data_IF_482657115866
#
_entry.id   IF_482657115866
#
_cell.length_a   1.000
_cell.length_b   1.000
_cell.length_c   1.000
_cell.angle_alpha   90.00
_cell.angle_beta   90.00
_cell.angle_gamma   90.00
#
_symmetry.space_group_name_H-M   'P 1'
#
loop_
_entity.id
_entity.type
_entity.pdbx_description
1 polymer ?
#
# COMPACT_ATOMS: atom_id res chain seq x y z
N UNK A 1 -48.63 -20.50 29.77
CA UNK A 1 -47.13 -20.72 29.75
C UNK A 1 -46.64 -19.61 29.25
N UNK A 2 -45.43 -19.02 30.16
CA UNK A 2 -44.06 -19.39 30.70
C UNK A 2 -43.18 -20.73 29.74
N UNK A 3 -42.12 -20.53 30.11
CA UNK A 3 -41.04 -20.04 31.16
C UNK A 3 -40.18 -19.23 30.59
N UNK A 4 -39.99 -18.01 31.78
CA UNK A 4 -38.55 -17.18 31.18
C UNK A 4 -37.66 -18.30 32.10
N UNK A 5 -36.05 -18.18 31.08
CA UNK A 5 -35.46 -18.16 32.49
C UNK A 5 -34.26 -17.58 31.94
N UNK A 6 -33.51 -16.75 32.71
CA UNK A 6 -32.56 -16.38 33.08
C UNK A 6 -31.32 -16.84 33.88
N UNK A 7 -29.55 -16.73 33.35
CA UNK A 7 -28.80 -16.94 34.21
C UNK A 7 -27.84 -15.84 34.46
N UNK A 8 -27.98 -15.32 34.79
CA UNK A 8 -26.63 -14.69 35.64
C UNK A 8 -25.39 -15.80 36.00
N UNK A 9 -24.50 -15.51 35.86
CA UNK A 9 -23.29 -15.80 36.95
C UNK A 9 -22.29 -14.77 37.08
N UNK A 10 -21.64 -14.23 38.28
CA UNK A 10 -20.98 -13.05 38.38
C UNK A 10 -19.84 -14.11 39.15
N UNK A 11 -18.67 -13.93 38.41
CA UNK A 11 -17.64 -14.34 39.08
C UNK A 11 -16.77 -12.98 39.09
N UNK A 12 -16.66 -12.40 40.10
CA UNK A 12 -16.11 -11.62 40.88
C UNK A 12 -14.61 -12.29 41.35
N UNK A 13 -13.45 -11.39 40.48
CA UNK A 13 -11.92 -12.12 40.52
C UNK A 13 -11.70 -9.82 41.18
N UNK A 14 -11.22 -9.83 42.50
CA UNK A 14 -10.46 -9.07 43.09
C UNK A 14 -9.22 -8.64 43.04
N UNK A 15 -9.00 -8.41 41.57
CA UNK A 15 -7.72 -7.90 41.85
C UNK A 15 -7.39 -6.53 41.64
N UNK A 16 -6.26 -5.97 42.60
CA UNK A 16 -6.39 -4.65 43.07
C UNK A 16 -5.53 -3.86 41.53
N UNK A 17 -7.04 -2.95 40.41
CA UNK A 17 -5.92 -2.03 39.80
C UNK A 17 -5.45 -0.53 40.45
N UNK A 18 -4.84 -1.03 40.20
CA UNK A 18 -3.87 1.04 40.60
C UNK A 18 -5.03 1.35 39.25
N UNK A 19 -5.93 2.40 39.67
CA UNK A 19 -6.32 3.33 38.66
C UNK A 19 -5.33 4.68 38.42
N UNK A 20 -4.15 4.69 37.76
CA UNK A 20 -3.59 5.71 36.90
C UNK A 20 -4.02 6.08 36.28
N UNK A 21 -5.27 7.49 36.61
CA UNK A 21 -5.87 8.03 35.46
C UNK A 21 -4.66 8.98 34.60
N UNK A 22 -4.61 8.36 33.26
CA UNK A 22 -3.93 8.69 32.63
C UNK A 22 -4.64 9.45 31.60
N UNK A 23 -4.66 10.83 32.09
CA UNK A 23 -5.26 12.34 32.08
C UNK A 23 -4.20 12.82 30.54
N UNK A 24 -5.47 12.68 29.47
CA UNK A 24 -5.30 12.99 28.03
C UNK A 24 -3.43 13.90 28.49
N UNK A 25 -2.48 13.73 27.73
CA UNK A 25 -1.87 14.76 27.18
C UNK A 25 -2.36 15.19 25.96
N UNK A 26 -2.95 16.56 26.48
CA UNK A 26 -3.04 17.80 25.42
C UNK A 26 -1.68 17.75 24.18
N UNK A 27 -1.36 17.56 23.43
CA UNK A 27 -0.61 18.08 22.76
C UNK A 27 0.04 19.57 23.63
N UNK A 28 1.20 19.35 23.90
CA UNK A 28 1.51 19.98 25.09
C UNK A 28 1.83 21.73 23.96
N UNK A 29 1.42 22.25 23.80
CA UNK A 29 2.17 23.66 23.21
C UNK A 29 2.40 24.15 24.66
N UNK A 30 3.87 23.37 24.94
CA UNK A 30 4.73 24.59 25.34
C UNK A 30 4.91 26.05 24.75
N UNK A 31 4.04 26.95 25.73
CA UNK A 31 5.02 28.03 25.41
C UNK A 31 6.41 27.50 25.78
N UNK A 32 7.06 27.57 25.08
CA UNK A 32 8.29 27.62 24.93
C UNK A 32 9.72 28.72 25.87
N UNK A 33 9.25 29.36 27.18
CA UNK A 33 9.41 30.21 27.73
C UNK A 33 10.94 30.19 27.69
N UNK A 34 12.10 29.27 27.40
CA UNK A 34 13.13 29.41 27.47
C UNK A 34 13.43 30.17 25.75
N UNK A 35 13.94 30.87 25.18
CA UNK A 35 13.76 31.27 23.74
C UNK A 35 14.85 30.77 23.36
N UNK A 36 16.04 29.77 23.87
CA UNK A 36 17.11 29.14 23.79
C UNK A 36 16.83 27.23 23.73
N UNK A 37 15.99 27.59 23.70
CA UNK A 37 15.54 25.77 23.71
C UNK A 37 15.22 25.27 22.23
N UNK A 38 15.95 24.14 22.03
CA UNK A 38 16.16 23.88 20.74
C UNK A 38 14.23 23.75 20.24
N UNK A 39 14.24 24.25 19.22
CA UNK A 39 12.71 24.04 18.87
C UNK A 39 12.52 22.36 18.13
N UNK A 40 13.67 21.92 17.59
CA UNK A 40 13.57 20.30 17.14
C UNK A 40 14.81 19.42 17.26
N UNK A 41 15.05 18.77 18.72
CA UNK A 41 15.57 18.01 18.89
C UNK A 41 16.76 17.31 18.11
N UNK A 42 16.14 17.04 17.28
CA UNK A 42 16.63 15.84 15.93
C UNK A 42 16.84 14.47 16.48
N UNK A 43 15.25 13.93 17.57
CA UNK A 43 14.99 13.01 18.04
C UNK A 43 14.74 12.00 16.65
N UNK A 44 15.61 11.64 15.56
CA UNK A 44 14.41 10.57 14.84
C UNK A 44 14.90 8.89 15.02
N UNK A 45 13.77 8.63 14.21
CA UNK A 45 13.79 6.98 14.44
C UNK A 45 13.86 6.50 13.06
N UNK A 46 13.91 5.23 12.82
CA UNK A 46 14.22 4.99 11.45
C UNK A 46 13.12 4.33 11.24
N UNK A 47 12.37 4.25 10.23
CA UNK A 47 10.78 3.38 10.35
C UNK A 47 10.85 1.66 10.10
N UNK A 48 12.38 1.48 9.43
CA UNK A 48 12.46 -0.22 9.41
C UNK A 48 12.45 -0.90 10.96
N UNK A 49 12.51 0.36 11.90
CA UNK A 49 12.40 -0.47 13.31
C UNK A 49 11.23 0.14 13.86
N UNK A 50 10.13 0.60 13.50
CA UNK A 50 8.85 1.58 13.74
C UNK A 50 8.01 0.15 13.96
N UNK A 51 7.20 -0.02 14.82
CA UNK A 51 6.14 -0.46 14.97
C UNK A 51 4.73 0.29 14.95
N UNK A 52 3.45 -0.49 14.72
CA UNK A 52 2.42 0.29 15.32
C UNK A 52 1.95 0.98 16.84
N UNK A 53 2.86 0.19 17.33
CA UNK A 53 2.91 1.10 18.52
C UNK A 53 3.27 2.33 18.57
N UNK A 54 3.94 2.69 17.86
CA UNK A 54 4.82 3.68 17.62
C UNK A 54 4.55 5.52 17.19
N UNK A 55 3.01 4.80 16.69
CA UNK A 55 2.01 5.42 15.48
C UNK A 55 1.45 6.93 16.46
N UNK A 56 2.27 7.87 16.10
CA UNK A 56 1.50 9.31 16.95
C UNK A 56 0.62 10.06 15.94
N UNK A 57 -0.32 9.76 16.15
CA UNK A 57 -1.80 10.31 15.40
C UNK A 57 -1.66 11.64 15.49
N UNK A 58 -1.55 12.58 14.44
CA UNK A 58 -1.69 14.05 14.51
C UNK A 58 -2.82 14.54 15.37
N UNK A 59 -2.18 15.40 16.21
CA UNK A 59 -3.21 16.31 17.54
C UNK A 59 -4.72 16.80 16.95
N UNK A 60 -5.59 16.15 17.17
CA UNK A 60 -7.29 16.54 16.81
C UNK A 60 -7.50 16.02 15.78
N UNK A 61 -6.88 14.82 15.34
CA UNK A 61 -7.08 14.11 14.10
C UNK A 61 -8.23 13.07 14.39
N UNK A 62 -8.94 12.76 13.42
CA UNK A 62 -10.01 11.27 13.44
C UNK A 62 -10.73 10.84 12.45
N UNK A 63 -9.33 11.16 11.44
CA UNK A 63 -9.93 10.92 9.72
C UNK A 63 -10.37 10.00 8.53
N UNK A 64 -10.25 8.66 9.47
CA UNK A 64 -10.38 7.64 9.64
C UNK A 64 -12.13 7.30 9.72
N UNK A 65 -12.39 8.31 10.61
CA UNK A 65 -13.96 8.42 11.08
C UNK A 65 -15.02 8.81 9.71
N UNK A 66 -16.00 7.77 9.26
CA UNK A 66 -16.10 7.70 7.88
C UNK A 66 -17.79 8.10 8.13
N UNK A 67 -17.87 8.90 9.32
CA UNK A 67 -19.28 10.04 9.23
C UNK A 67 -18.61 11.29 8.89
N UNK A 68 -17.08 12.14 8.67
CA UNK A 68 -16.56 12.83 9.00
C UNK A 68 -16.66 12.93 7.31
N UNK A 69 -16.19 14.34 6.65
CA UNK A 69 -16.20 14.03 5.04
C UNK A 69 -15.62 15.63 4.64
N UNK A 70 -15.13 15.41 3.55
CA UNK A 70 -14.20 16.86 3.31
C UNK A 70 -15.15 18.46 3.44
N UNK A 71 -14.27 19.35 3.76
CA UNK A 71 -15.07 20.15 4.12
C UNK A 71 -15.41 21.41 3.17
N UNK A 72 -14.71 21.46 1.86
CA UNK A 72 -15.22 22.08 0.81
C UNK A 72 -15.50 21.22 -0.63
N UNK A 73 -15.12 19.90 -0.43
CA UNK A 73 -15.68 18.80 -1.61
C UNK A 73 -15.47 17.43 -1.14
N UNK A 74 -16.15 16.54 -1.49
CA UNK A 74 -15.86 15.16 -1.56
C UNK A 74 -15.88 14.18 -2.84
N UNK A 75 -15.28 13.03 -2.96
CA UNK A 75 -14.92 12.65 -4.54
C UNK A 75 -15.92 11.47 -4.12
N UNK A 76 -16.53 11.15 -5.32
CA UNK A 76 -16.63 9.92 -6.11
C UNK A 76 -15.83 8.93 -6.40
N UNK A 77 -14.99 7.94 -5.48
CA UNK A 77 -14.12 7.48 -6.27
C UNK A 77 -14.45 5.85 -6.45
N UNK A 78 -13.94 5.64 -7.40
CA UNK A 78 -14.39 3.94 -7.54
C UNK A 78 -12.98 3.24 -7.55
N UNK A 79 -13.34 1.73 -7.16
CA UNK A 79 -12.31 0.74 -7.07
C UNK A 79 -12.67 -0.35 -7.77
N UNK A 80 -11.71 -0.58 -8.70
CA UNK A 80 -11.83 -1.90 -10.28
C UNK A 80 -10.94 -2.90 -9.54
N UNK A 81 -11.52 -3.65 -9.19
CA UNK A 81 -10.94 -5.56 -9.13
C UNK A 81 -10.35 -5.90 -10.29
N UNK A 82 -9.87 -6.25 -10.93
CA UNK A 82 -9.21 -7.01 -12.06
C UNK A 82 -7.93 -8.04 -12.12
N UNK A 83 -8.63 -9.11 -12.36
CA UNK A 83 -7.51 -10.46 -11.77
C UNK A 83 -7.00 -11.06 -13.36
N UNK A 84 -6.14 -11.98 -14.25
CA UNK A 84 -5.91 -12.31 -15.45
C UNK A 84 -6.30 -13.74 -15.57
N UNK A 85 -6.38 -14.30 -16.31
CA UNK A 85 -6.56 -15.53 -16.99
C UNK A 85 -5.76 -16.38 -16.75
N UNK A 86 -4.05 -16.15 -16.01
CA UNK A 86 -3.09 -16.82 -15.57
C UNK A 86 -3.03 -16.98 -14.34
N UNK A 87 -3.27 -15.55 -13.77
CA UNK A 87 -2.90 -15.20 -12.25
C UNK A 87 -3.97 -14.31 -11.69
N UNK A 88 -4.73 -15.17 -10.61
CA UNK A 88 -5.90 -14.58 -10.03
C UNK A 88 -5.32 -14.04 -8.49
N UNK A 89 -6.32 -13.68 -8.16
CA UNK A 89 -5.95 -12.79 -6.85
C UNK A 89 -4.78 -13.69 -5.70
N UNK A 90 -4.00 -13.37 -5.29
CA UNK A 90 -2.89 -13.55 -4.20
C UNK A 90 -3.73 -14.18 -2.84
N UNK A 91 -4.75 -12.86 -2.67
CA UNK A 91 -5.48 -13.43 -1.19
C UNK A 91 -6.60 -14.36 -1.40
N UNK A 92 -6.77 -15.05 -2.34
CA UNK A 92 -7.52 -16.37 -2.78
C UNK A 92 -6.65 -17.05 -2.19
N UNK A 93 -5.15 -17.51 -2.43
CA UNK A 93 -4.53 -18.54 -2.40
C UNK A 93 -4.63 -18.72 -0.71
N UNK A 94 -4.02 -20.01 -0.45
CA UNK A 94 -3.22 -20.71 0.67
C UNK A 94 -1.84 -19.87 1.45
N UNK A 95 -1.68 -19.34 2.55
CA UNK A 95 -0.74 -18.33 3.61
C UNK A 95 0.83 -18.85 2.90
N UNK A 96 1.45 -18.29 2.34
CA UNK A 96 3.02 -18.19 2.10
C UNK A 96 2.90 -18.93 0.95
N UNK A 97 2.15 -19.11 0.01
CA UNK A 97 2.22 -20.18 -0.92
C UNK A 97 2.95 -19.72 -2.49
N UNK A 98 2.82 -18.44 -2.63
CA UNK A 98 3.71 -17.86 -3.74
C UNK A 98 5.00 -17.91 -3.59
N UNK A 99 6.09 -17.63 -4.60
CA UNK A 99 7.36 -17.26 -4.57
C UNK A 99 7.79 -15.97 -3.72
N UNK A 100 7.03 -14.90 -3.66
CA UNK A 100 6.53 -14.01 -3.09
C UNK A 100 6.51 -14.20 -1.33
N UNK A 101 6.30 -15.67 -0.79
CA UNK A 101 6.05 -15.47 0.55
C UNK A 101 4.71 -14.58 0.91
N UNK A 102 3.85 -15.07 0.04
CA UNK A 102 2.26 -14.21 0.30
C UNK A 102 1.08 -15.39 -0.06
N UNK A 103 0.11 -14.82 0.25
CA UNK A 103 -0.48 -13.78 0.84
C UNK A 103 0.39 -13.90 2.54
N UNK A 104 0.05 -13.14 3.00
CA UNK A 104 0.29 -12.91 4.25
C UNK A 104 -0.53 -14.01 5.56
N UNK A 105 -0.46 -14.56 6.58
CA UNK A 105 -1.26 -15.09 7.21
C UNK A 105 -2.30 -14.18 7.76
N UNK A 106 -2.31 -12.91 7.65
CA UNK A 106 -3.86 -12.35 8.50
C UNK A 106 -4.82 -12.32 7.53
N UNK A 107 -4.71 -12.52 5.91
CA UNK A 107 -5.66 -12.13 4.88
C UNK A 107 -5.20 -13.60 4.17
N UNK A 108 -6.18 -14.70 3.86
CA UNK A 108 -5.38 -15.92 2.72
C UNK A 108 -6.80 -16.92 2.62
N UNK A 109 -6.97 -17.51 1.47
CA UNK A 109 -7.99 -17.99 1.52
C UNK A 109 -9.33 -17.78 1.24
N UNK A 110 -9.41 -16.26 0.81
CA UNK A 110 -10.35 -15.67 0.77
C UNK A 110 -11.42 -16.02 -0.74
N UNK A 111 -12.58 -15.80 -0.34
CA UNK A 111 -13.23 -16.33 -1.83
C UNK A 111 -13.32 -15.18 -2.80
N UNK A 112 -12.98 -15.70 -4.33
CA UNK A 112 -12.95 -14.80 -5.33
C UNK A 112 -14.46 -13.60 -5.59
N UNK A 113 -14.99 -13.93 -4.99
CA UNK A 113 -16.42 -13.06 -5.20
C UNK A 113 -16.41 -12.11 -4.09
N UNK A 114 -15.81 -12.14 -2.83
CA UNK A 114 -15.46 -11.50 -1.93
C UNK A 114 -14.10 -10.43 -2.22
N UNK A 115 -13.51 -10.99 -2.59
CA UNK A 115 -12.04 -10.24 -3.42
C UNK A 115 -12.59 -8.02 -3.22
N UNK A 116 -13.13 -7.95 -3.99
CA UNK A 116 -13.82 -6.76 -4.26
C UNK A 116 -14.49 -6.13 -3.10
N UNK A 117 -14.90 -7.11 -2.47
CA UNK A 117 -15.58 -6.48 -1.01
C UNK A 117 -14.76 -6.54 -0.39
N UNK A 118 -13.33 -7.28 0.26
CA UNK A 118 -12.15 -7.05 0.87
C UNK A 118 -11.40 -5.93 0.66
N UNK A 119 -10.86 -5.68 -0.45
CA UNK A 119 -10.19 -4.46 -0.79
C UNK A 119 -10.97 -3.42 -0.62
N UNK A 120 -12.20 -2.76 -1.31
CA UNK A 120 -12.99 -1.76 -0.69
C UNK A 120 -12.97 -2.02 0.77
N UNK A 121 -13.18 -2.56 1.23
CA UNK A 121 -13.33 -2.13 3.04
C UNK A 121 -12.01 -2.48 3.70
N UNK A 122 -10.52 -3.14 3.24
CA UNK A 122 -9.46 -2.91 3.51
C UNK A 122 -9.65 -1.41 3.46
N UNK A 123 -9.40 -0.64 1.95
CA UNK A 123 -9.27 0.92 2.37
C UNK A 123 -10.22 1.70 2.69
N UNK A 124 -11.14 1.48 3.25
CA UNK A 124 -12.67 2.76 3.69
C UNK A 124 -13.22 2.38 4.86
N UNK A 125 -12.56 1.29 5.22
CA UNK A 125 -13.62 0.76 6.72
C UNK A 125 -12.42 0.62 7.74
N UNK A 126 -12.40 1.79 9.27
CA UNK A 126 -11.65 1.55 10.23
C UNK A 126 -12.00 -0.04 10.60
N UNK A 127 -11.02 -0.99 10.88
CA UNK A 127 -11.23 -2.40 11.18
C UNK A 127 -10.09 -3.19 11.67
N UNK A 128 -9.25 -4.49 11.99
CA UNK A 128 -8.61 -5.23 12.92
C UNK A 128 -7.77 -5.55 11.60
N UNK A 129 -8.11 -5.41 10.48
CA UNK A 129 -7.47 -6.03 9.50
C UNK A 129 -6.47 -4.46 8.84
N UNK A 130 -6.66 -3.60 9.23
CA UNK A 130 -5.56 -2.48 8.66
C UNK A 130 -5.42 -1.21 9.84
N UNK A 131 -5.60 -2.40 11.30
CA UNK A 131 -5.37 -1.31 12.44
C UNK A 131 -6.01 -0.38 12.52
N UNK A 132 -7.26 -0.01 12.01
CA UNK A 132 -8.21 1.17 11.99
C UNK A 132 -7.73 2.22 11.11
N UNK A 133 -6.42 1.99 10.21
CA UNK A 133 -6.38 3.02 9.39
C UNK A 133 -6.62 3.08 8.98
N UNK A 134 -7.03 3.76 7.19
CA UNK A 134 -8.21 3.96 6.03
C UNK A 134 -6.98 4.77 4.95
N UNK A 135 -7.34 4.93 3.93
CA UNK A 135 -6.81 5.45 2.53
C UNK A 135 -7.25 7.03 2.54
N UNK A 136 -8.23 7.24 3.28
CA UNK A 136 -8.94 8.81 3.74
C UNK A 136 -8.17 9.72 4.67
N UNK A 137 -7.21 8.69 5.43
CA UNK A 137 -6.72 9.38 6.48
C UNK A 137 -5.05 9.43 5.94
N UNK A 138 -4.36 8.74 5.12
CA UNK A 138 -2.80 8.72 4.45
C UNK A 138 -3.57 9.89 3.20
N UNK A 139 -4.88 9.87 2.68
CA UNK A 139 -4.96 11.22 2.09
C UNK A 139 -4.89 12.49 2.47
N UNK A 140 -5.17 12.63 4.19
CA UNK A 140 -5.42 13.72 4.70
C UNK A 140 -4.81 14.25 4.84
N UNK A 141 -2.94 13.62 4.98
CA UNK A 141 -1.88 13.80 4.97
C UNK A 141 -1.06 14.76 4.64
N UNK A 142 -1.13 14.06 2.81
CA UNK A 142 0.59 14.65 2.55
C UNK A 142 0.35 14.17 0.40
N UNK A 143 0.78 15.05 -0.24
CA UNK A 143 0.70 14.39 -2.19
C UNK A 143 1.48 15.21 -3.25
N UNK A 144 1.22 14.56 -4.37
CA UNK A 144 2.06 14.52 -5.77
C UNK A 144 2.87 13.25 -6.59
N UNK A 145 2.67 13.06 -7.85
CA UNK A 145 3.35 11.92 -8.97
C UNK A 145 4.84 11.63 -8.78
N UNK A 146 5.44 10.16 -9.63
CA UNK A 146 4.93 9.64 -10.97
C UNK A 146 5.34 8.32 -11.36
N UNK A 147 5.68 7.93 -12.72
CA UNK A 147 6.16 6.55 -13.50
C UNK A 147 7.27 5.82 -14.24
N UNK A 148 6.79 4.61 -14.98
CA UNK A 148 7.85 3.72 -15.33
C UNK A 148 8.42 2.80 -16.61
N UNK A 149 9.04 2.23 -17.21
CA UNK A 149 10.16 1.52 -17.80
C UNK A 149 9.32 0.49 -19.39
N UNK A 150 10.01 -0.77 -20.19
CA UNK A 150 9.54 -1.00 -21.33
C UNK A 150 10.06 -2.52 -21.75
N UNK A 151 11.36 -3.26 -21.48
CA UNK A 151 12.04 -3.82 -22.36
C UNK A 151 11.97 -5.59 -21.89
N UNK A 152 11.06 -6.33 -20.85
CA UNK A 152 11.29 -7.29 -20.50
C UNK A 152 10.52 -8.69 -21.23
N UNK A 153 9.98 -8.75 -22.08
CA UNK A 153 8.42 -9.63 -22.23
C UNK A 153 8.72 -10.90 -23.06
N UNK A 154 8.22 -12.37 -22.53
CA UNK A 154 8.53 -13.59 -23.09
C UNK A 154 7.89 -13.69 -24.59
N UNK A 155 9.11 -14.28 -25.05
CA UNK A 155 8.07 -14.87 -26.40
C UNK A 155 7.08 -14.93 -27.13
N UNK A 156 6.66 -14.78 -28.02
CA UNK A 156 4.91 -15.37 -28.17
C UNK A 156 3.80 -14.80 -26.78
N UNK A 157 4.16 -13.96 -26.14
CA UNK A 157 3.40 -13.07 -25.03
C UNK A 157 3.14 -11.64 -25.51
N UNK A 158 1.88 -10.98 -25.56
CA UNK A 158 2.15 -9.27 -25.03
C UNK A 158 1.94 -8.87 -24.09
N UNK A 159 3.40 -8.22 -23.51
CA UNK A 159 3.53 -7.62 -22.11
C UNK A 159 3.17 -6.06 -22.10
N UNK A 160 3.25 -5.61 -22.90
CA UNK A 160 2.49 -4.29 -23.55
C UNK A 160 0.47 -4.12 -23.50
N UNK A 161 0.71 -4.80 -22.66
CA UNK A 161 -0.90 -4.47 -22.28
C UNK A 161 -1.16 -3.20 -21.25
N UNK A 162 -2.54 -2.28 -22.06
CA UNK A 162 -2.57 -1.58 -21.55
C UNK A 162 -3.78 -1.71 -20.60
N UNK A 163 -3.46 -2.37 -19.45
CA UNK A 163 -3.92 -2.62 -18.31
C UNK A 163 -5.09 -1.59 -17.58
N UNK A 164 -4.76 -0.30 -17.69
CA UNK A 164 -5.78 0.96 -17.59
C UNK A 164 -7.25 1.29 -18.58
N UNK A 165 -6.89 1.22 -20.17
CA UNK A 165 -7.52 0.81 -21.20
C UNK A 165 -8.70 -0.23 -20.83
N UNK A 166 -7.99 -1.48 -20.58
CA UNK A 166 -8.72 -2.85 -20.67
C UNK A 166 -9.39 -2.71 -19.18
N UNK A 167 -8.88 -2.40 -18.32
CA UNK A 167 -9.82 -2.75 -16.87
C UNK A 167 -10.97 -1.53 -17.03
N UNK A 168 -10.80 -0.35 -17.14
CA UNK A 168 -11.80 0.67 -17.88
C UNK A 168 -12.90 0.21 -18.18
N UNK A 169 -11.93 -0.21 -19.73
CA UNK A 169 -13.16 -1.20 -20.97
C UNK A 169 -14.29 -1.92 -20.44
N UNK A 170 -13.52 -2.94 -19.84
CA UNK A 170 -14.42 -4.11 -18.94
C UNK A 170 -15.27 -3.50 -18.37
N UNK A 171 -14.97 -2.55 -17.22
CA UNK A 171 -15.83 -2.04 -16.12
C UNK A 171 -16.96 -1.20 -16.76
N UNK A 172 -16.66 -0.16 -17.72
CA UNK A 172 -17.68 0.23 -18.78
C UNK A 172 -18.78 -0.73 -19.11
N UNK A 173 -18.24 -1.71 -19.60
CA UNK A 173 -19.26 -2.71 -20.67
C UNK A 173 -19.85 -3.27 -19.30
N UNK A 174 -19.61 -3.39 -17.96
CA UNK A 174 -20.38 -4.35 -17.18
C UNK A 174 -21.33 -3.18 -16.10
N UNK A 175 -20.84 -1.83 -16.49
CA UNK A 175 -21.59 -0.85 -15.09
C UNK A 175 -22.44 0.40 -15.87
N UNK A 176 -22.22 0.36 -17.44
CA UNK A 176 -22.75 1.17 -18.59
C UNK A 176 -22.19 2.61 -17.66
N UNK A 177 -22.25 3.48 -19.50
CA UNK A 177 -21.05 4.87 -19.13
C UNK A 177 -21.64 5.84 -18.42
N UNK A 178 -22.94 5.96 -17.79
CA UNK A 178 -23.71 6.53 -17.05
C UNK A 178 -23.29 6.34 -15.46
N UNK A 179 -23.05 5.23 -15.08
CA UNK A 179 -22.61 4.69 -13.85
C UNK A 179 -21.10 4.96 -13.96
N UNK A 180 -20.70 4.75 -15.03
CA UNK A 180 -18.90 4.84 -14.80
C UNK A 180 -18.71 6.76 -14.87
N UNK A 181 -19.29 7.53 -15.14
CA UNK A 181 -19.58 8.90 -15.35
C UNK A 181 -19.91 9.36 -14.05
N UNK A 182 -20.14 8.59 -13.28
CA UNK A 182 -20.65 9.45 -12.08
C UNK A 182 -19.35 9.70 -11.31
N UNK A 183 -18.16 8.55 -11.52
CA UNK A 183 -17.31 9.01 -10.35
C UNK A 183 -15.87 10.00 -11.22
N UNK A 184 -15.34 10.71 -10.38
CA UNK A 184 -14.37 11.31 -10.71
C UNK A 184 -13.14 10.96 -10.57
N UNK A 185 -12.72 9.85 -9.95
CA UNK A 185 -11.68 9.37 -9.81
C UNK A 185 -11.55 7.70 -9.83
N UNK A 186 -10.37 7.24 -10.50
CA UNK A 186 -10.58 5.61 -10.69
C UNK A 186 -9.23 4.98 -9.85
N UNK A 187 -9.35 4.24 -8.95
CA UNK A 187 -8.57 3.18 -8.78
C UNK A 187 -8.73 1.67 -9.23
N UNK A 188 -7.76 0.98 -10.13
CA UNK A 188 -7.37 -0.02 -10.44
C UNK A 188 -6.45 -0.93 -9.73
N UNK A 189 -7.54 -2.06 -9.40
CA UNK A 189 -6.15 -2.84 -8.28
C UNK A 189 -6.30 -4.16 -8.94
N UNK A 190 -4.99 -4.38 -9.69
CA UNK A 190 -4.43 -6.33 -10.42
C UNK A 190 -4.97 -7.00 -9.71
N UNK A 191 -4.54 -8.27 -9.31
CA UNK A 191 -3.97 -9.37 -8.61
C UNK A 191 -2.59 -8.74 -8.84
N UNK A 192 -1.84 -10.13 -7.86
CA UNK A 192 -0.33 -9.87 -8.03
C UNK A 192 0.15 -9.10 -7.10
N UNK A 193 1.75 -8.63 -7.24
CA UNK A 193 2.44 -7.72 -7.00
C UNK A 193 2.69 -6.93 -7.79
N UNK A 194 3.06 -5.73 -6.83
CA UNK A 194 3.57 -4.43 -7.60
C UNK A 194 5.38 -4.52 -7.46
N UNK A 195 5.86 -3.69 -8.62
CA UNK A 195 7.58 -3.94 -8.69
C UNK A 195 8.02 -2.85 -7.87
N UNK A 196 7.59 -1.82 -7.30
CA UNK A 196 7.62 -0.84 -6.66
C UNK A 196 8.04 -1.03 -5.27
N UNK A 197 7.16 -2.62 -4.57
CA UNK A 197 7.74 -2.88 -3.37
C UNK A 197 8.63 -4.30 -3.74
N UNK A 198 8.85 -4.79 -4.51
CA UNK A 198 9.45 -5.79 -4.78
C UNK A 198 10.61 -5.72 -5.54
N UNK A 199 10.97 -4.61 -6.23
CA UNK A 199 12.11 -4.59 -6.84
C UNK A 199 13.36 -5.03 -6.14
N UNK A 200 13.31 -4.53 -4.81
CA UNK A 200 14.71 -4.38 -4.07
C UNK A 200 15.06 -5.83 -3.02
N UNK A 201 13.93 -6.21 -2.76
CA UNK A 201 13.59 -7.58 -1.71
C UNK A 201 13.96 -8.25 -2.71
N UNK A 202 13.30 -8.79 -3.68
CA UNK A 202 13.40 -10.15 -4.36
C UNK A 202 14.79 -9.96 -5.19
N UNK A 203 15.72 -9.13 -5.08
CA UNK A 203 16.94 -9.02 -5.95
C UNK A 203 17.79 -8.64 -5.39
N UNK A 204 18.42 -7.43 -4.88
CA UNK A 204 20.16 -7.51 -3.84
C UNK A 204 19.87 -7.77 -2.54
N UNK A 205 18.93 -8.06 -1.65
CA UNK A 205 18.22 -8.20 -0.67
C UNK A 205 17.97 -9.95 -0.42
N UNK A 206 18.29 -10.65 -1.53
CA UNK A 206 18.07 -12.46 -1.96
C UNK A 206 19.13 -12.85 -2.74
N UNK A 207 19.96 -12.11 -3.36
CA UNK A 207 20.62 -12.61 -4.37
C UNK A 207 21.69 -11.71 -4.45
N UNK A 208 23.28 -12.56 -4.37
CA UNK A 208 24.61 -11.63 -4.85
C UNK A 208 24.41 -11.16 -5.81
N UNK A 209 23.97 -11.60 -6.78
CA UNK A 209 24.30 -10.75 -8.51
C UNK A 209 22.71 -11.50 -9.26
N UNK A 210 22.85 -10.98 -10.70
CA UNK A 210 21.46 -11.18 -11.07
C UNK A 210 21.61 -12.43 -11.76
N UNK A 211 23.07 -13.07 -12.42
CA UNK A 211 23.24 -14.55 -12.74
C UNK A 211 23.27 -15.37 -11.28
N UNK A 212 22.61 -14.97 -9.95
CA UNK A 212 22.51 -15.93 -9.10
C UNK A 212 21.02 -15.74 -9.01
N UNK A 213 20.16 -15.02 -9.37
CA UNK A 213 18.48 -15.16 -9.35
C UNK A 213 18.11 -16.76 -9.84
N UNK A 214 17.53 -17.40 -8.92
CA UNK A 214 17.09 -18.71 -8.99
C UNK A 214 15.91 -18.98 -9.24
N UNK A 215 15.58 -19.53 -10.06
CA UNK A 215 14.42 -20.37 -11.93
C UNK A 215 13.32 -20.00 -10.99
N UNK A 216 13.19 -20.01 -9.81
CA UNK A 216 11.51 -20.21 -9.20
C UNK A 216 11.41 -18.17 -9.27
N UNK A 217 11.96 -17.75 -8.98
CA UNK A 217 11.88 -16.14 -9.24
C UNK A 217 12.28 -15.62 -11.27
N UNK A 218 12.12 -16.74 -11.77
CA UNK A 218 12.86 -16.42 -13.39
C UNK A 218 11.15 -16.35 -14.25
N UNK A 219 11.51 -16.73 -15.89
CA UNK A 219 9.78 -16.68 -16.38
C UNK A 219 10.01 -17.91 -16.46
N UNK A 220 8.60 -17.99 -16.92
CA UNK A 220 7.94 -19.66 -17.11
C UNK A 220 9.01 -19.99 -18.41
N UNK A 221 8.93 -21.53 -17.55
CA UNK A 221 10.17 -22.56 -18.02
C UNK A 221 10.39 -22.76 -19.31
N UNK A 222 9.21 -22.19 -20.47
CA UNK A 222 9.56 -22.68 -22.05
C UNK A 222 10.34 -21.44 -22.42
N UNK A 223 11.38 -20.19 -21.88
CA UNK A 223 11.15 -19.38 -22.29
C UNK A 223 13.00 -19.11 -22.50
N UNK A 224 13.51 -18.37 -22.81
CA UNK A 224 14.86 -18.29 -23.39
C UNK A 224 15.56 -16.86 -22.48
N UNK A 225 14.60 -15.98 -21.71
CA UNK A 225 14.73 -14.81 -21.17
C UNK A 225 15.83 -15.38 -19.63
N UNK A 226 16.46 -14.68 -19.04
CA UNK A 226 17.45 -14.38 -17.94
C UNK A 226 16.56 -14.57 -16.66
N UNK A 227 16.78 -15.20 -15.60
CA UNK A 227 16.16 -15.43 -14.51
C UNK A 227 15.88 -13.73 -13.76
N UNK A 228 16.10 -12.66 -14.04
CA UNK A 228 16.74 -10.97 -14.11
C UNK A 228 16.39 -10.30 -15.34
N UNK A 229 15.84 -8.76 -14.76
CA UNK A 229 15.44 -8.18 -15.73
C UNK A 229 15.39 -6.63 -15.75
N UNK A 230 15.97 -5.45 -16.15
CA UNK A 230 16.04 -4.05 -16.17
C UNK A 230 14.83 -3.98 -14.85
N UNK A 231 15.40 -2.80 -14.19
CA UNK A 231 13.67 -1.90 -13.23
C UNK A 231 14.34 -0.43 -13.42
N UNK A 232 13.49 -0.16 -12.56
CA UNK A 232 13.82 1.39 -12.95
C UNK A 232 14.22 2.21 -11.83
N UNK A 233 14.89 2.21 -10.77
CA UNK A 233 15.81 2.15 -9.31
C UNK A 233 17.39 1.82 -9.61
N UNK A 234 17.35 0.57 -10.44
CA UNK A 234 18.68 0.22 -10.66
C UNK A 234 18.84 -0.96 -11.84
N UNK A 235 19.98 -0.99 -12.18
CA UNK A 235 20.08 -1.80 -13.91
C UNK A 235 19.69 -3.24 -13.76
N UNK A 236 18.93 -3.78 -12.59
CA UNK A 236 18.52 -5.10 -12.48
C UNK A 236 17.86 -5.83 -11.41
N UNK A 237 16.64 -6.39 -11.49
CA UNK A 237 15.68 -6.93 -10.39
C UNK A 237 15.32 -8.56 -11.20
N UNK A 238 15.09 -8.95 -10.29
CA UNK A 238 14.35 -10.83 -10.28
C UNK A 238 13.47 -10.78 -11.43
N UNK A 239 13.07 -11.76 -12.52
CA UNK A 239 12.35 -11.38 -13.60
C UNK A 239 10.77 -11.20 -13.13
N UNK A 240 10.68 -12.21 -12.02
CA UNK A 240 9.54 -12.09 -11.26
C UNK A 240 8.78 -10.44 -10.95
N UNK A 241 9.60 -10.07 -10.14
CA UNK A 241 9.48 -8.78 -9.96
C UNK A 241 9.17 -7.97 -11.11
N UNK A 242 10.24 -8.14 -12.07
CA UNK A 242 10.43 -6.97 -13.30
C UNK A 242 9.24 -7.28 -14.14
N UNK A 243 8.09 -8.37 -14.18
CA UNK A 243 7.04 -8.76 -14.77
C UNK A 243 6.18 -8.71 -13.90
N UNK A 244 5.56 -7.83 -12.73
CA UNK A 244 5.16 -7.33 -12.33
C UNK A 244 4.55 -5.86 -12.38
N UNK A 245 3.28 -5.25 -12.15
CA UNK A 245 3.24 -4.08 -12.86
C UNK A 245 3.57 -2.94 -11.70
N UNK A 246 4.12 -1.66 -12.16
CA UNK A 246 4.57 -0.49 -11.58
C UNK A 246 3.10 0.20 -11.28
N UNK A 247 2.86 0.72 -10.14
CA UNK A 247 1.97 1.74 -9.82
C UNK A 247 2.08 2.82 -10.37
N UNK A 248 1.02 3.35 -10.82
CA UNK A 248 1.01 4.55 -12.03
C UNK A 248 -0.51 5.66 -12.32
N UNK A 249 -0.33 6.93 -12.30
CA UNK A 249 -1.33 7.57 -12.36
C UNK A 249 -1.37 8.18 -13.38
N UNK A 250 -3.10 8.62 -13.94
CA UNK A 250 -2.94 9.25 -15.33
C UNK A 250 -4.33 9.79 -15.65
N UNK A 251 -4.67 10.72 -16.34
CA UNK A 251 -6.31 10.31 -17.18
C UNK A 251 -7.16 10.11 -16.13
N UNK A 252 -7.50 10.86 -14.88
CA UNK A 252 -7.89 10.38 -13.33
C UNK A 252 -8.20 9.08 -12.94
N UNK A 253 -7.17 8.72 -13.37
CA UNK A 253 -6.87 6.77 -13.07
C UNK A 253 -5.86 6.64 -12.62
N UNK A 254 -5.87 5.52 -11.73
CA UNK A 254 -4.36 5.00 -10.84
C UNK A 254 -4.29 3.34 -11.07
N UNK A 255 -3.42 2.98 -11.28
CA UNK A 255 -3.05 0.92 -11.19
C UNK A 255 -2.21 0.91 -10.22
N UNK A 256 -2.58 0.31 -9.00
CA UNK A 256 -2.35 -0.61 -8.20
C UNK A 256 -2.20 -1.98 -8.28
N UNK A 257 -1.83 -2.76 -7.23
CA UNK A 257 -1.59 -4.07 -7.14
C UNK A 257 -1.80 -4.65 -5.76
N UNK A 258 -2.01 -6.23 -5.32
CA UNK A 258 -2.38 -6.30 -3.85
C UNK A 258 -1.27 -5.65 -2.90
N UNK A 259 -0.26 -5.81 -3.46
CA UNK A 259 0.86 -5.17 -2.30
C UNK A 259 1.16 -3.69 -2.42
N UNK A 260 0.22 -2.79 -3.13
CA UNK A 260 0.32 -1.65 -3.14
C UNK A 260 -0.74 -0.69 -1.85
N UNK A 261 0.44 -0.60 -0.74
CA UNK A 261 -0.21 -0.33 0.09
C UNK A 261 -0.83 1.02 0.41
N UNK A 262 -1.39 1.32 1.45
CA UNK A 262 -2.44 2.79 1.91
C UNK A 262 -1.58 3.80 1.45
N UNK A 263 0.24 4.37 1.37
CA UNK A 263 0.73 5.36 1.38
C UNK A 263 0.95 5.13 -0.12
N UNK A 264 0.71 4.06 -1.00
CA UNK A 264 1.04 4.09 -2.66
C UNK A 264 -0.13 4.63 -2.82
N UNK A 265 -1.88 4.02 -2.45
CA UNK A 265 -2.61 4.59 -3.08
C UNK A 265 -2.90 6.28 -3.00
N UNK A 266 -2.12 6.66 -1.34
CA UNK A 266 -2.42 8.29 -1.23
C UNK A 266 -1.60 9.19 -1.78
N UNK A 267 -0.03 8.32 -2.24
CA UNK A 267 0.44 8.90 -3.55
C UNK A 267 0.14 9.58 -4.73
N UNK A 268 -0.25 8.13 -5.08
CA UNK A 268 -1.25 7.88 -6.51
C UNK A 268 -2.37 8.95 -6.69
N UNK A 269 -3.60 8.87 -5.37
CA UNK A 269 -4.48 9.82 -5.64
C UNK A 269 -3.92 11.11 -5.72
N UNK A 270 -2.76 11.84 -5.28
CA UNK A 270 -3.04 12.87 -5.35
C UNK A 270 -2.27 13.50 -6.39
N UNK A 271 -1.56 12.94 -7.70
CA UNK A 271 -1.25 12.40 -8.99
C UNK A 271 -2.54 13.15 -9.43
N UNK A 272 -3.77 12.07 -9.37
CA UNK A 272 -4.79 12.57 -9.64
C UNK A 272 -5.83 14.05 -9.43
N UNK A 273 -5.14 14.73 -8.75
CA UNK A 273 -4.98 16.34 -8.01
C UNK A 273 -4.25 17.07 -8.54
N UNK A 274 -3.42 16.74 -9.47
CA UNK A 274 -2.56 17.77 -10.27
C UNK A 274 -1.56 18.12 -9.31
N UNK A 275 -1.09 17.22 -8.46
CA UNK A 275 0.30 17.57 -7.63
C UNK A 275 2.05 16.40 -8.17
N UNK A 276 2.85 17.39 -8.30
CA UNK A 276 3.64 16.83 -9.10
C UNK A 276 4.95 16.04 -8.02
N UNK A 277 5.46 15.16 -8.52
CA UNK A 277 6.33 13.98 -8.22
C UNK A 277 7.75 15.07 -7.90
N UNK A 278 8.23 14.33 -6.00
CA UNK A 278 9.21 15.30 -5.60
C UNK A 278 10.58 13.88 -4.84
N UNK A 279 10.69 13.20 -6.03
CA UNK A 279 12.36 12.02 -5.68
C UNK A 279 12.94 12.27 -6.82
N UNK A 280 13.63 12.04 -6.87
CA UNK A 280 15.17 11.84 -7.73
C UNK A 280 15.33 9.92 -7.16
N UNK A 281 16.11 9.41 -8.40
CA UNK A 281 16.83 7.95 -8.04
C UNK A 281 18.07 8.05 -6.95
N UNK A 282 17.77 7.76 -5.92
CA UNK A 282 19.31 7.82 -5.06
C UNK A 282 19.88 6.72 -5.32
N UNK A 283 19.62 5.54 -5.99
CA UNK A 283 20.36 4.59 -5.82
C UNK A 283 21.36 4.61 -7.62
N UNK A 284 21.10 6.00 -7.89
CA UNK A 284 21.90 6.50 -8.90
C UNK A 284 23.39 6.15 -9.13
N UNK A 285 24.24 5.86 -9.98
CA UNK A 285 25.84 5.82 -9.86
C UNK A 285 26.38 7.14 -10.57
N UNK A 286 27.17 8.24 -9.47
CA UNK A 286 26.81 7.80 -8.36
C UNK A 286 26.18 7.88 -7.80
N UNK A 287 25.51 7.72 -6.18
CA UNK A 287 24.47 7.60 -5.49
C UNK A 287 24.29 9.26 -4.55
N UNK A 288 23.17 10.09 -5.58
CA UNK A 288 22.85 11.17 -4.65
C UNK A 288 21.94 11.13 -3.34
N UNK A 289 21.63 12.20 -2.58
CA UNK A 289 20.56 12.17 -1.49
C UNK A 289 19.62 12.23 -2.49
N UNK A 290 18.78 12.01 -1.84
CA UNK A 290 17.02 11.82 -1.91
C UNK A 290 16.67 13.85 -1.90
N UNK A 291 15.46 13.81 -2.61
CA UNK A 291 15.08 15.31 -2.56
C UNK A 291 14.61 15.12 -1.03
N UNK A 292 13.55 15.19 -0.95
CA UNK A 292 12.82 15.13 0.18
C UNK A 292 12.81 13.34 1.15
N UNK A 293 13.16 12.67 0.30
CA UNK A 293 13.10 11.63 1.26
C UNK A 293 11.64 10.71 2.39
N UNK A 294 11.65 10.41 2.98
CA UNK A 294 10.90 10.54 4.29
C UNK A 294 9.68 11.55 4.37
N UNK A 295 10.48 12.39 4.45
CA UNK A 295 9.26 13.67 4.78
C UNK A 295 8.63 14.27 3.57
N UNK A 296 8.21 13.79 2.68
CA UNK A 296 6.88 13.56 2.19
C UNK A 296 6.53 12.09 1.55
N UNK A 297 5.36 12.44 1.26
CA UNK A 297 4.92 11.14 0.28
C UNK A 297 5.03 11.29 -0.59
N UNK A 298 5.45 12.51 -1.68
CA UNK A 298 6.01 12.26 -2.69
C UNK A 298 7.69 12.46 -2.84
N UNK A 299 8.34 12.06 -2.08
CA UNK A 299 9.13 11.19 -2.33
C UNK A 299 9.45 9.70 -1.93
N UNK A 300 9.47 9.61 -0.14
CA UNK A 300 9.56 8.10 0.10
C UNK A 300 8.75 8.06 1.41
N UNK A 301 7.85 9.20 1.77
CA UNK A 301 6.81 9.06 3.03
C UNK A 301 5.69 7.93 2.94
N UNK A 302 5.09 7.39 1.18
CA UNK A 302 4.61 6.72 0.78
C UNK A 302 4.92 5.09 0.94
N UNK A 303 6.28 5.07 1.86
CA UNK A 303 6.58 3.62 2.53
C UNK A 303 7.18 3.40 3.38
N UNK A 304 6.53 5.22 3.99
CA UNK A 304 6.91 4.54 5.94
C UNK A 304 5.32 4.02 6.22
N UNK A 305 5.64 3.82 7.48
CA UNK A 305 5.27 2.76 8.45
C UNK A 305 6.15 1.44 8.66
N UNK A 306 5.33 0.34 9.97
CA UNK A 306 6.53 -0.54 10.34
C UNK A 306 7.03 -1.06 9.56
N UNK A 307 8.75 -1.24 9.76
CA UNK A 307 9.80 -1.72 9.20
C UNK A 307 9.68 -0.79 7.43
N UNK A 308 9.57 -0.13 7.39
CA UNK A 308 9.81 0.80 6.52
C UNK A 308 9.46 0.26 4.81
N UNK A 309 10.24 0.52 4.04
CA UNK A 309 10.35 0.38 3.09
C UNK A 309 10.12 -1.30 2.28
N UNK A 310 10.88 -1.76 3.12
CA UNK A 310 10.97 -3.61 3.23
C UNK A 310 9.68 -4.50 3.49
N UNK A 311 8.92 -3.85 3.97
CA UNK A 311 7.74 -4.52 4.29
C UNK A 311 6.86 -4.39 3.14
N UNK A 312 6.55 -3.08 2.22
CA UNK A 312 5.56 -3.04 1.05
C UNK A 312 5.08 -4.25 0.48
N UNK A 313 5.72 -5.27 0.32
CA UNK A 313 5.66 -6.42 -0.97
C UNK A 313 4.45 -7.61 -0.27
N UNK A 314 3.98 -7.29 1.47
CA UNK A 314 3.13 -7.81 1.77
C UNK A 314 1.57 -7.81 1.44
N UNK A 315 0.99 -8.92 1.01
CA UNK A 315 -0.54 -9.20 0.56
C UNK A 315 -0.97 -9.81 1.83
N UNK A 316 -2.26 -9.02 2.26
CA UNK A 316 -2.40 -7.40 2.02
C UNK A 316 -1.22 -6.74 2.98
N UNK A 317 -0.87 -5.67 2.31
CA UNK A 317 -0.17 -4.61 2.68
C UNK A 317 -0.03 -3.56 4.12
N UNK A 318 -0.19 -4.38 4.84
CA UNK A 318 -0.59 -3.57 6.43
C UNK A 318 0.32 -2.79 6.98
N UNK A 319 1.39 -2.49 6.97
CA UNK A 319 2.65 -2.16 7.39
C UNK A 319 3.39 -0.92 6.80
N UNK A 320 4.83 -0.95 6.36
CA UNK A 320 5.29 0.14 5.33
C UNK A 320 4.46 -0.04 4.27
N UNK A 321 3.95 1.37 3.75
CA UNK A 321 2.65 1.46 3.00
C UNK A 321 1.62 1.79 3.47
#
# INVERSE_FOLDING_TARGET
MLFHYVHFTSLVLATGLTLTLALPRRGRHQTQTDPFAIPDPQEWENTDHMTWDDYVRPPGSNWYNSARRGTQRNFNVALIAVDYPDEAFVITLAANSTVFTNPQPAANSVPRADVPSFYRDLLKKPQEQNLNHTLHEYWMEDSGEGGFNENACPTGQSCSVDLRTDALGAWRAAVGNATANSFELVFILSAGQDESSTWQEFCKMLFDGPDAVADAFGPPANSTLTNWADTRYVNWTSWASAATIWPNAGRSSSTQAESSGMGTYAHELSHLLGIGDNYNNPYSIPPIRSYTAPFSMMSRGSFDGPGGPHTRWQIPALLGG
#
